data_IF_890870436936
#
_entry.id   IF_890870436936
#
_cell.length_a   1.000
_cell.length_b   1.000
_cell.length_c   1.000
_cell.angle_alpha   90.00
_cell.angle_beta   90.00
_cell.angle_gamma   90.00
#
_symmetry.space_group_name_H-M   'P 1'
#
loop_
_entity.id
_entity.type
_entity.pdbx_description
1 polymer ?
#
# COMPACT_ATOMS: atom_id res chain seq x y z
N UNK A 1 12.21 -7.30 -8.88
CA UNK A 1 12.44 -6.41 -9.61
C UNK A 1 12.67 -5.93 -10.35
N UNK A 2 12.14 -4.85 -11.57
CA UNK A 2 12.79 -4.37 -12.50
C UNK A 2 12.83 -2.84 -12.17
N UNK A 3 14.06 -2.97 -12.33
CA UNK A 3 14.81 -1.34 -12.26
C UNK A 3 13.69 -0.01 -12.24
N UNK A 4 13.41 0.03 -13.80
CA UNK A 4 12.15 1.26 -14.40
C UNK A 4 11.19 1.22 -13.10
N UNK A 5 11.29 0.19 -12.52
CA UNK A 5 9.83 0.47 -11.37
C UNK A 5 9.80 0.86 -9.62
N UNK A 6 11.39 1.05 -9.22
CA UNK A 6 11.54 1.15 -8.33
C UNK A 6 10.63 2.24 -7.21
N UNK A 7 10.91 3.19 -8.00
CA UNK A 7 10.24 4.42 -7.81
C UNK A 7 8.74 4.72 -7.80
N UNK A 8 8.37 3.49 -7.65
CA UNK A 8 6.79 2.99 -7.37
C UNK A 8 6.61 2.65 -6.41
N UNK A 9 7.41 1.83 -5.55
CA UNK A 9 7.73 1.87 -4.25
C UNK A 9 7.98 2.48 -2.93
N UNK A 10 8.23 4.21 -3.89
CA UNK A 10 8.45 5.41 -3.20
C UNK A 10 6.90 5.97 -3.27
N UNK A 11 5.99 5.90 -3.38
CA UNK A 11 4.63 6.54 -4.23
C UNK A 11 3.75 5.86 -4.05
N UNK A 12 2.21 6.23 -2.95
CA UNK A 12 1.05 5.54 -2.37
C UNK A 12 0.74 4.62 -3.20
N UNK A 13 0.43 3.62 -2.54
CA UNK A 13 -0.77 2.46 -3.17
C UNK A 13 -1.32 2.43 -4.19
N UNK A 14 -2.28 3.96 -3.74
CA UNK A 14 -3.41 4.15 -3.85
C UNK A 14 -3.52 4.56 -5.29
N UNK A 15 -4.42 4.64 -6.02
CA UNK A 15 -4.56 4.79 -7.41
C UNK A 15 -5.10 6.39 -7.61
N UNK A 16 -3.99 7.24 -8.63
CA UNK A 16 -4.32 8.21 -8.48
C UNK A 16 -4.17 9.19 -7.28
N UNK A 17 -2.78 9.10 -6.27
CA UNK A 17 -2.57 9.64 -5.27
C UNK A 17 -0.72 9.33 -5.86
N UNK A 18 0.26 10.84 -6.03
CA UNK A 18 1.89 10.69 -6.31
C UNK A 18 2.28 10.99 -4.83
N UNK A 19 1.93 10.93 -3.95
CA UNK A 19 2.34 11.74 -2.67
C UNK A 19 3.25 10.36 -2.07
N UNK A 20 4.38 10.37 -1.92
CA UNK A 20 5.49 9.73 -1.64
C UNK A 20 5.00 9.18 -0.04
N UNK A 21 5.24 7.58 0.25
CA UNK A 21 4.79 6.60 0.82
C UNK A 21 5.69 7.07 2.55
N UNK A 22 4.92 6.55 3.32
CA UNK A 22 5.31 6.81 4.90
C UNK A 22 6.46 5.67 5.01
N UNK A 23 7.42 5.88 5.61
CA UNK A 23 8.32 4.85 5.94
C UNK A 23 7.45 3.82 6.63
N UNK A 24 7.51 2.17 6.83
CA UNK A 24 7.42 1.29 7.05
C UNK A 24 5.66 0.76 6.68
N UNK A 25 5.27 2.03 5.79
CA UNK A 25 3.58 1.63 5.00
C UNK A 25 4.18 1.63 3.17
N UNK A 26 2.56 1.47 2.95
CA UNK A 26 2.43 1.28 1.49
C UNK A 26 1.75 3.15 0.82
N UNK A 27 1.02 3.41 2.11
CA UNK A 27 0.34 4.33 1.91
C UNK A 27 1.08 5.94 2.30
N UNK A 28 0.41 7.18 1.54
CA UNK A 28 1.16 8.11 2.30
C UNK A 28 0.03 9.04 3.56
N UNK A 29 0.61 9.90 4.12
CA UNK A 29 0.58 10.09 5.66
C UNK A 29 -1.16 10.35 5.57
N UNK A 30 -1.83 10.74 4.49
CA UNK A 30 -3.55 10.36 4.55
C UNK A 30 -3.97 9.72 5.15
N UNK A 31 -4.63 10.24 6.07
CA UNK A 31 -5.58 8.94 7.30
C UNK A 31 -6.21 7.81 6.13
N UNK A 32 -7.36 8.44 4.99
CA UNK A 32 -8.01 7.64 4.42
C UNK A 32 -7.34 6.37 3.75
N UNK A 33 -6.07 6.84 3.26
CA UNK A 33 -5.35 5.95 2.56
C UNK A 33 -4.36 4.80 3.48
N UNK A 34 -4.20 5.09 4.50
CA UNK A 34 -3.78 4.38 5.82
C UNK A 34 -4.46 3.49 6.08
N UNK A 35 -6.27 3.65 6.22
CA UNK A 35 -7.27 2.63 6.37
C UNK A 35 -7.43 1.90 5.17
N UNK A 36 -7.28 2.42 3.65
CA UNK A 36 -7.08 1.47 2.82
C UNK A 36 -6.26 0.21 2.52
N UNK A 37 -4.96 0.58 3.03
CA UNK A 37 -4.43 -0.72 2.95
C UNK A 37 -4.25 -1.33 4.43
N UNK A 38 -4.80 -0.48 5.31
CA UNK A 38 -4.87 -2.03 6.21
C UNK A 38 -6.31 -2.55 6.04
N UNK A 39 -7.37 -2.33 5.48
CA UNK A 39 -8.16 -3.18 4.90
C UNK A 39 -7.97 -4.34 3.95
N UNK A 40 -6.61 -3.86 3.09
CA UNK A 40 -6.31 -4.22 2.28
C UNK A 40 -5.32 -5.80 2.94
N UNK A 41 -4.75 -5.05 3.53
CA UNK A 41 -3.86 -6.26 4.79
C UNK A 41 -4.75 -7.31 5.07
N UNK A 42 -5.87 -6.43 6.12
CA UNK A 42 -6.60 -7.73 6.77
C UNK A 42 -7.89 -8.50 5.45
N UNK A 43 -7.93 -8.19 4.83
CA UNK A 43 -8.40 -8.64 3.63
C UNK A 43 -7.64 -9.94 2.90
N UNK A 44 -6.51 -9.81 3.21
CA UNK A 44 -5.33 -10.74 2.35
C UNK A 44 -5.13 -11.72 3.09
N UNK A 45 -4.84 -11.28 5.03
CA UNK A 45 -4.72 -12.40 5.82
C UNK A 45 -6.05 -13.23 5.74
N UNK A 46 -7.18 -12.86 5.49
CA UNK A 46 -8.51 -13.38 5.48
C UNK A 46 -8.44 -14.53 4.50
N UNK A 47 -8.22 -13.64 3.30
CA UNK A 47 -8.25 -14.54 2.02
C UNK A 47 -7.37 -16.45 2.16
N UNK A 48 -5.90 -16.43 3.02
CA UNK A 48 -5.10 -17.36 3.40
C UNK A 48 -5.75 -18.38 4.12
N UNK A 49 -6.67 -17.79 4.64
CA UNK A 49 -7.79 -19.14 6.06
C UNK A 49 -7.88 -19.79 5.06
N UNK A 50 -7.76 -20.84 4.02
CA UNK A 50 -8.38 -21.65 3.62
C UNK A 50 -8.17 -22.91 5.01
N UNK A 51 -9.48 -23.27 5.04
CA UNK A 51 -9.46 -25.19 6.35
C UNK A 51 -9.02 -25.47 5.36
#
# INVERSE_FOLDING_TARGET
LCAIHDYLHSICVIVSCDDPVVPGTKACAMPAHQQMERLKSERGKAAFTLK
#
